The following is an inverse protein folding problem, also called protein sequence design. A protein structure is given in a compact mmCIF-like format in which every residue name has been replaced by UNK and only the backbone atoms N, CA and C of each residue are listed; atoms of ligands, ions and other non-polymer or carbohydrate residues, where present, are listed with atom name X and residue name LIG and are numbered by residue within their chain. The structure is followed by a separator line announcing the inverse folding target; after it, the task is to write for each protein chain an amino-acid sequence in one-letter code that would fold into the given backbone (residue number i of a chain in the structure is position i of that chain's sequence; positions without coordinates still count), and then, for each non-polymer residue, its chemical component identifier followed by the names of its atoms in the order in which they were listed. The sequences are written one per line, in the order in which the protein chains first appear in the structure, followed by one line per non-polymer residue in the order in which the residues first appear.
data_IF_323951048453
#
_entry.id   IF_323951048453
#
_cell.length_a   1.000
_cell.length_b   1.000
_cell.length_c   1.000
_cell.angle_alpha   90.00
_cell.angle_beta   90.00
_cell.angle_gamma   90.00
#
_symmetry.space_group_name_H-M   'P 1'
#
loop_
_entity.id
_entity.type
_entity.pdbx_description
1 polymer ?
#
# COMPACT_ATOMS: atom_id res chain seq x y z
N UNK A 1 58.95 12.12 -35.55
CA UNK A 1 58.43 11.09 -35.50
C UNK A 1 58.01 11.04 -34.16
N UNK A 2 57.22 11.51 -33.42
CA UNK A 2 57.03 11.67 -31.59
C UNK A 2 55.78 10.57 -31.93
N UNK A 3 56.17 9.31 -31.26
CA UNK A 3 55.58 8.55 -30.97
C UNK A 3 54.91 8.26 -29.54
N UNK A 4 53.93 8.33 -29.63
CA UNK A 4 53.61 8.59 -28.12
C UNK A 4 52.72 7.13 -28.00
N UNK A 5 53.81 6.97 -26.69
CA UNK A 5 53.55 4.98 -25.58
C UNK A 5 52.08 5.12 -25.21
N UNK A 6 51.32 4.33 -25.49
CA UNK A 6 49.90 3.91 -24.70
C UNK A 6 50.60 3.36 -23.55
N UNK A 7 50.61 4.12 -22.38
CA UNK A 7 50.55 3.60 -20.64
C UNK A 7 48.88 2.58 -20.07
N UNK A 8 49.75 1.42 -19.57
CA UNK A 8 48.54 0.36 -19.51
C UNK A 8 47.77 0.90 -18.48
N UNK A 9 46.80 0.42 -18.34
CA UNK A 9 45.48 0.96 -17.26
C UNK A 9 46.12 -0.35 -15.83
N UNK A 10 46.17 0.11 -14.45
CA UNK A 10 46.61 -0.50 -13.30
C UNK A 10 45.07 -0.93 -13.03
N UNK A 11 44.96 -2.34 -12.75
CA UNK A 11 43.74 -2.80 -12.54
C UNK A 11 43.65 -2.52 -10.75
N UNK A 12 42.77 -1.76 -10.28
CA UNK A 12 42.34 -1.27 -8.44
C UNK A 12 42.29 -2.96 -7.89
N UNK A 13 43.19 -3.33 -7.15
CA UNK A 13 42.52 -4.61 -6.20
C UNK A 13 41.19 -4.46 -5.13
N UNK A 14 40.32 -5.05 -5.88
CA UNK A 14 39.11 -4.97 -4.60
C UNK A 14 39.32 -5.17 -3.40
N UNK A 15 40.19 -4.59 -2.19
CA UNK A 15 39.87 -4.84 -1.15
C UNK A 15 38.95 -5.41 -0.33
N UNK A 16 38.65 -6.69 0.10
CA UNK A 16 37.58 -7.30 0.88
C UNK A 16 37.60 -6.70 2.12
N UNK A 17 36.52 -6.47 2.70
CA UNK A 17 36.43 -6.08 3.94
C UNK A 17 35.52 -6.60 4.66
N UNK A 18 36.13 -7.80 5.53
CA UNK A 18 35.68 -8.65 6.26
C UNK A 18 34.72 -7.75 7.53
N UNK A 19 33.51 -7.99 7.51
CA UNK A 19 33.18 -7.28 8.65
C UNK A 19 32.70 -8.54 9.55
N UNK A 20 33.30 -8.49 10.77
CA UNK A 20 33.16 -9.35 11.66
C UNK A 20 32.08 -9.40 12.73
N UNK A 21 30.70 -10.59 11.79
CA UNK A 21 29.77 -10.32 12.29
C UNK A 21 29.92 -11.06 13.94
N UNK A 22 28.89 -10.53 15.27
CA UNK A 22 29.18 -11.38 15.77
C UNK A 22 28.28 -12.18 15.87
N UNK A 23 28.63 -13.81 16.09
CA UNK A 23 28.01 -14.89 16.27
C UNK A 23 27.09 -14.71 17.35
N UNK A 24 25.83 -14.67 17.46
CA UNK A 24 25.09 -15.04 18.27
C UNK A 24 24.69 -16.89 18.06
N UNK A 25 24.82 -17.37 19.19
CA UNK A 25 24.31 -18.78 19.13
C UNK A 25 23.23 -18.87 18.93
N UNK A 26 23.29 -19.52 17.49
CA UNK A 26 22.09 -20.16 16.69
C UNK A 26 21.34 -21.08 17.29
N UNK A 27 20.77 -21.30 18.09
CA UNK A 27 20.05 -22.55 18.44
C UNK A 27 19.08 -22.81 16.94
N UNK A 28 19.38 -24.11 16.34
CA UNK A 28 18.94 -24.67 15.62
C UNK A 28 17.51 -24.11 15.42
N UNK A 29 16.67 -24.20 14.67
CA UNK A 29 15.83 -24.07 14.04
C UNK A 29 14.50 -25.21 14.09
N UNK A 30 15.29 -26.34 14.00
CA UNK A 30 15.09 -27.65 14.29
C UNK A 30 14.34 -28.20 15.62
N UNK A 31 15.63 -27.36 16.48
CA UNK A 31 15.11 -27.53 18.01
C UNK A 31 13.79 -26.94 18.77
N UNK A 32 12.97 -26.29 17.78
CA UNK A 32 11.80 -25.52 18.25
C UNK A 32 10.78 -26.55 17.72
N UNK A 33 9.80 -26.82 18.74
CA UNK A 33 8.59 -27.79 18.45
C UNK A 33 7.90 -27.47 17.34
N UNK A 34 7.60 -28.29 16.07
CA UNK A 34 6.79 -27.44 14.76
C UNK A 34 7.71 -27.33 13.80
N UNK A 35 9.03 -26.63 13.79
CA UNK A 35 9.46 -26.29 13.17
C UNK A 35 10.86 -27.52 12.70
N UNK A 36 10.62 -28.40 12.64
CA UNK A 36 11.24 -29.84 11.80
C UNK A 36 11.67 -29.96 11.09
N UNK A 37 10.91 -29.19 9.75
CA UNK A 37 10.66 -29.06 8.34
C UNK A 37 11.88 -28.21 7.57
N UNK A 38 11.79 -26.91 8.65
CA UNK A 38 13.00 -26.11 8.00
C UNK A 38 14.14 -26.17 8.55
N UNK A 39 15.22 -26.26 7.38
CA UNK A 39 16.73 -26.22 7.28
C UNK A 39 17.71 -25.01 7.73
N UNK A 40 18.53 -24.88 7.37
CA UNK A 40 19.86 -24.24 7.76
C UNK A 40 19.15 -22.96 6.22
N UNK A 41 19.04 -23.67 5.07
CA UNK A 41 18.95 -23.04 3.61
C UNK A 41 17.87 -21.91 4.17
N UNK A 42 16.78 -22.86 4.05
CA UNK A 42 15.17 -21.87 4.31
C UNK A 42 15.61 -20.72 4.66
N UNK A 43 15.98 -20.54 6.36
CA UNK A 43 16.21 -19.65 7.18
C UNK A 43 17.06 -18.94 6.20
N UNK A 44 18.78 -19.12 6.11
CA UNK A 44 18.80 -18.13 4.81
C UNK A 44 18.54 -17.47 3.61
N UNK A 45 17.34 -18.30 3.49
CA UNK A 45 16.68 -17.81 1.88
C UNK A 45 15.43 -16.69 2.66
N UNK A 46 15.00 -16.59 3.84
CA UNK A 46 14.32 -16.04 3.99
C UNK A 46 14.74 -14.39 5.04
N UNK A 47 16.06 -14.78 5.69
CA UNK A 47 16.80 -14.12 5.57
C UNK A 47 17.56 -12.64 4.88
N UNK A 48 17.52 -13.64 3.79
CA UNK A 48 18.10 -12.84 2.18
C UNK A 48 17.09 -12.60 1.36
N UNK A 49 15.25 -12.66 1.73
CA UNK A 49 14.66 -11.64 1.12
C UNK A 49 14.79 -10.62 1.81
N UNK A 50 15.30 -10.22 2.98
CA UNK A 50 14.96 -9.26 3.34
C UNK A 50 16.35 -7.99 3.43
N UNK A 51 17.06 -8.73 2.35
CA UNK A 51 18.66 -8.06 1.79
C UNK A 51 18.82 -6.90 0.95
N UNK A 52 17.31 -6.62 0.05
CA UNK A 52 17.24 -5.52 -1.31
C UNK A 52 16.28 -4.98 -0.44
N UNK A 53 15.24 -5.90 1.10
CA UNK A 53 13.77 -4.69 1.05
C UNK A 53 14.82 -3.60 2.27
N UNK A 54 15.05 -2.37 1.26
CA UNK A 54 15.45 -0.96 2.18
C UNK A 54 14.57 -0.47 3.22
N UNK A 55 13.28 -1.46 3.34
CA UNK A 55 12.42 -1.03 4.72
C UNK A 55 11.40 0.34 4.20
N UNK A 56 10.75 0.65 5.15
CA UNK A 56 10.38 1.62 5.04
C UNK A 56 10.92 3.12 5.27
N UNK A 57 10.83 3.83 3.83
CA UNK A 57 11.66 5.14 4.25
C UNK A 57 11.12 6.24 5.07
N UNK A 58 12.21 6.47 6.43
CA UNK A 58 11.36 7.49 7.00
C UNK A 58 11.72 8.69 6.53
N UNK A 59 10.39 9.54 5.87
CA UNK A 59 10.36 10.65 4.91
C UNK A 59 10.44 11.78 6.65
N UNK A 60 11.27 12.73 6.16
CA UNK A 60 10.48 14.34 7.01
C UNK A 60 9.11 14.60 6.02
N UNK A 61 8.24 15.75 7.13
CA UNK A 61 7.23 16.37 6.92
C UNK A 61 7.08 16.89 5.38
N UNK A 62 8.41 17.54 4.89
CA UNK A 62 8.47 18.51 3.54
C UNK A 62 9.01 16.95 2.91
N UNK A 63 9.19 15.87 3.21
CA UNK A 63 9.48 15.05 2.14
C UNK A 63 8.11 13.94 1.88
N UNK A 64 7.27 13.88 2.74
CA UNK A 64 6.10 13.17 3.03
C UNK A 64 5.11 14.25 1.90
N UNK A 65 5.26 15.72 1.82
CA UNK A 65 4.07 16.38 1.45
C UNK A 65 4.86 16.22 -0.28
N UNK A 66 6.19 16.45 -0.47
CA UNK A 66 6.52 16.11 -1.52
C UNK A 66 6.42 14.97 -2.58
N UNK A 67 6.15 13.72 -1.61
CA UNK A 67 6.08 12.37 -2.29
C UNK A 67 4.47 12.16 -2.51
N UNK A 68 3.62 12.97 -1.51
CA UNK A 68 2.43 12.70 -1.80
C UNK A 68 1.51 13.94 -2.94
N UNK A 69 2.18 14.63 -3.06
CA UNK A 69 2.20 15.97 -4.38
C UNK A 69 2.75 15.31 -5.91
N UNK A 70 3.45 14.05 -6.13
CA UNK A 70 4.59 13.65 -6.93
C UNK A 70 3.54 12.54 -7.57
N UNK A 71 2.93 11.75 -6.50
CA UNK A 71 2.31 10.54 -6.75
C UNK A 71 0.79 10.80 -7.39
N UNK A 72 0.33 12.28 -7.15
CA UNK A 72 -0.52 12.50 -7.87
C UNK A 72 -0.62 13.77 -8.46
N UNK A 73 -0.59 13.53 -10.28
CA UNK A 73 -0.32 14.25 -11.22
C UNK A 73 -2.12 15.01 -11.48
N UNK A 74 -2.16 16.51 -10.91
CA UNK A 74 -3.45 16.98 -11.03
C UNK A 74 -3.32 17.00 -12.07
N UNK A 75 -4.36 15.96 -12.78
CA UNK A 75 -5.06 15.73 -14.55
C UNK A 75 -5.90 17.25 -14.27
N UNK A 76 -5.50 18.77 -14.34
CA UNK A 76 -6.10 19.36 -14.68
C UNK A 76 -6.15 19.64 -16.52
N UNK A 77 -7.20 18.40 -17.11
CA UNK A 77 -7.61 18.31 -18.43
C UNK A 77 -9.18 18.72 -17.96
N UNK A 78 -9.85 19.80 -18.75
CA UNK A 78 -10.73 19.87 -18.60
C UNK A 78 -11.20 19.40 -20.19
N UNK A 79 -11.92 17.83 -19.66
CA UNK A 79 -11.82 17.54 -21.35
C UNK A 79 -13.06 16.91 -20.94
N UNK A 80 -14.19 17.98 -22.27
CA UNK A 80 -15.66 16.99 -22.14
C UNK A 80 -16.16 16.05 -23.28
N UNK A 81 -15.91 15.22 -22.97
CA UNK A 81 -16.15 13.76 -23.81
C UNK A 81 -17.48 12.85 -23.19
N UNK A 82 -18.73 13.71 -24.11
CA UNK A 82 -19.68 12.79 -24.23
C UNK A 82 -19.16 11.05 -24.97
N UNK A 83 -19.03 10.33 -24.20
CA UNK A 83 -19.36 8.83 -24.61
C UNK A 83 -19.86 8.05 -23.87
N UNK A 84 -21.42 8.42 -23.95
CA UNK A 84 -21.86 7.51 -22.98
C UNK A 84 -21.65 5.72 -23.91
N UNK A 85 -21.14 5.30 -23.71
CA UNK A 85 -20.65 3.84 -24.03
C UNK A 85 -21.52 3.08 -23.15
N UNK A 86 -21.69 2.12 -23.40
CA UNK A 86 -23.28 1.64 -22.54
C UNK A 86 -22.28 0.38 -22.14
N UNK A 87 -21.23 0.70 -21.10
CA UNK A 87 -20.34 -0.06 -20.17
C UNK A 87 -20.86 0.21 -19.13
N UNK A 88 -21.64 -1.31 -17.90
CA UNK A 88 -22.18 -1.10 -16.45
C UNK A 88 -20.61 -1.29 -15.89
N UNK A 89 -20.39 0.05 -15.60
CA UNK A 89 -19.35 0.16 -15.06
C UNK A 89 -19.91 0.10 -13.50
N UNK A 90 -19.66 -0.52 -12.85
CA UNK A 90 -19.92 -0.88 -11.51
C UNK A 90 -19.39 0.52 -10.48
N UNK A 91 -20.12 1.30 -10.75
CA UNK A 91 -19.52 2.51 -10.19
C UNK A 91 -19.17 2.56 -8.98
N UNK A 92 -17.40 3.08 -8.61
CA UNK A 92 -17.24 2.51 -7.29
C UNK A 92 -17.78 3.12 -6.24
N UNK A 93 -17.35 2.29 -5.08
CA UNK A 93 -18.07 2.66 -4.02
C UNK A 93 -18.29 4.10 -3.46
N UNK A 94 -16.44 5.32 -4.29
CA UNK A 94 -16.97 6.52 -3.45
C UNK A 94 -18.06 7.26 -5.01
N UNK A 95 -18.21 6.42 -6.13
CA UNK A 95 -19.41 7.23 -7.16
C UNK A 95 -20.70 7.10 -6.10
N UNK A 96 -20.91 5.74 -6.29
CA UNK A 96 -22.38 5.44 -5.15
C UNK A 96 -22.50 6.19 -4.01
N UNK A 97 -21.71 7.09 -3.35
CA UNK A 97 -21.85 7.60 -2.42
C UNK A 97 -21.73 9.16 -2.71
N UNK A 98 -21.14 9.55 -3.45
CA UNK A 98 -21.78 10.88 -4.45
C UNK A 98 -22.86 11.01 -4.91
N UNK A 99 -23.29 10.03 -5.48
CA UNK A 99 -24.55 10.05 -6.48
C UNK A 99 -25.44 9.56 -4.91
N UNK A 100 -25.78 9.22 -4.06
CA UNK A 100 -26.40 9.05 -3.43
C UNK A 100 -26.79 10.36 -2.23
N UNK A 101 -25.62 10.95 -1.86
CA UNK A 101 -25.47 12.37 -1.24
C UNK A 101 -26.54 13.47 -2.04
N UNK A 102 -26.04 13.38 -3.59
CA UNK A 102 -26.57 14.69 -4.53
C UNK A 102 -28.41 14.05 -4.86
N UNK A 103 -28.47 12.90 -4.30
CA UNK A 103 -29.87 12.49 -4.94
C UNK A 103 -30.77 12.92 -3.42
N UNK A 104 -30.04 12.99 -2.48
CA UNK A 104 -30.46 13.27 -0.99
C UNK A 104 -30.43 14.85 -0.98
N UNK A 105 -29.96 15.59 -1.31
CA UNK A 105 -30.31 16.64 -1.31
C UNK A 105 -30.76 17.50 -2.24
N UNK A 106 -30.90 16.41 -3.53
CA UNK A 106 -32.43 17.12 -4.49
C UNK A 106 -33.97 16.99 -4.01
N UNK A 107 -33.66 15.52 -3.36
CA UNK A 107 -34.94 15.12 -2.23
C UNK A 107 -35.40 16.27 -1.73
N UNK A 108 -34.53 16.89 -0.35
CA UNK A 108 -34.70 18.18 0.33
C UNK A 108 -35.34 19.19 -0.57
N UNK A 109 -35.13 19.38 -1.62
CA UNK A 109 -36.05 20.52 -2.21
C UNK A 109 -37.33 20.60 -2.87
N UNK A 110 -37.43 18.93 -2.86
CA UNK A 110 -39.11 18.93 -3.69
C UNK A 110 -40.14 19.27 -2.34
N UNK A 111 -41.39 19.70 -3.14
CA UNK A 111 -42.28 19.53 -2.31
C UNK A 111 -42.92 18.38 -1.34
N UNK A 112 -42.62 17.27 -1.49
CA UNK A 112 -43.38 16.07 -1.12
C UNK A 112 -42.01 15.88 -0.13
N UNK A 113 -41.26 16.74 0.72
CA UNK A 113 -40.14 16.66 0.76
C UNK A 113 -40.76 15.76 2.76
N UNK A 114 -39.90 14.59 3.09
CA UNK A 114 -40.64 14.24 4.04
C UNK A 114 -39.09 13.58 5.04
N UNK A 115 -38.86 14.01 6.42
CA UNK A 115 -37.95 13.99 7.30
C UNK A 115 -37.49 12.26 7.39
N UNK A 116 -38.70 12.06 7.82
CA UNK A 116 -38.23 10.62 8.59
C UNK A 116 -37.87 9.77 7.22
N UNK A 117 -38.40 9.96 5.62
CA UNK A 117 -37.59 9.22 4.58
C UNK A 117 -36.21 9.48 4.40
N UNK A 118 -35.68 10.74 4.91
CA UNK A 118 -34.08 11.15 4.76
C UNK A 118 -33.54 10.57 5.67
N UNK A 119 -34.06 10.41 7.06
CA UNK A 119 -33.12 9.90 8.31
C UNK A 119 -33.05 8.21 7.62
N UNK A 120 -34.09 7.81 7.51
CA UNK A 120 -34.12 6.56 6.67
C UNK A 120 -33.07 6.05 5.90
N UNK A 121 -33.01 7.10 4.68
CA UNK A 121 -31.90 7.21 3.71
C UNK A 121 -30.68 7.50 4.23
N UNK A 122 -30.66 8.45 5.28
CA UNK A 122 -29.09 8.67 6.29
C UNK A 122 -28.89 7.13 7.30
N UNK A 123 -29.36 6.68 7.44
CA UNK A 123 -29.34 4.92 8.26
C UNK A 123 -28.42 4.25 7.47
N UNK A 124 -29.33 3.97 6.09
CA UNK A 124 -28.96 2.89 5.02
C UNK A 124 -27.42 3.83 4.52
N UNK A 125 -27.07 4.71 4.17
CA UNK A 125 -26.08 5.55 4.01
C UNK A 125 -25.11 5.19 5.10
N UNK A 126 -24.90 5.43 5.94
CA UNK A 126 -23.61 5.24 7.60
C UNK A 126 -24.09 3.14 7.73
N UNK A 127 -24.58 2.48 7.41
CA UNK A 127 -24.83 1.50 7.32
C UNK A 127 -24.03 0.81 6.35
N UNK A 128 -23.75 0.95 4.89
CA UNK A 128 -23.03 0.71 3.95
C UNK A 128 -21.47 1.13 4.39
N UNK A 129 -21.54 2.77 4.98
CA UNK A 129 -20.25 3.18 5.28
C UNK A 129 -19.86 2.57 6.50
N UNK A 130 -19.97 1.82 7.61
CA UNK A 130 -19.79 1.06 8.67
C UNK A 130 -19.14 0.17 8.62
N UNK A 131 -20.40 -0.81 7.66
CA UNK A 131 -19.72 -2.28 7.04
C UNK A 131 -18.21 -1.79 5.80
N UNK A 132 -18.14 -0.86 4.90
CA UNK A 132 -16.80 -0.51 4.71
C UNK A 132 -15.19 -0.52 5.53
N UNK A 133 -15.99 0.31 6.77
CA UNK A 133 -15.09 0.62 8.08
C UNK A 133 -14.14 -0.72 8.46
N UNK A 134 -15.68 -1.98 8.83
CA UNK A 134 -15.33 -3.14 9.38
C UNK A 134 -14.53 -4.03 8.86
N UNK A 135 -14.52 -3.67 7.36
CA UNK A 135 -13.71 -4.54 6.45
C UNK A 135 -11.97 -3.74 6.10
N UNK A 136 -11.80 -2.71 6.58
CA UNK A 136 -10.82 -2.29 6.51
C UNK A 136 -9.89 -1.35 7.77
N UNK A 137 -10.78 -2.33 8.51
CA UNK A 137 -9.94 -2.04 9.78
C UNK A 137 -9.18 -3.48 10.64
N UNK A 138 -7.87 -3.26 10.63
CA UNK A 138 -7.18 -4.50 11.22
C UNK A 138 -8.08 -5.17 12.20
N UNK A 139 -7.83 -6.40 12.23
CA UNK A 139 -8.80 -7.36 13.25
C UNK A 139 -7.69 -7.02 14.43
N UNK A 140 -7.92 -7.32 15.44
CA UNK A 140 -7.16 -7.80 16.80
C UNK A 140 -6.62 -9.13 16.53
N UNK A 141 -5.51 -9.54 16.76
CA UNK A 141 -4.30 -10.81 16.90
C UNK A 141 -5.28 -11.68 17.35
N UNK A 142 -5.79 -11.31 18.55
CA UNK A 142 -6.19 -12.29 19.58
C UNK A 142 -8.10 -12.79 18.54
N UNK A 143 -8.29 -12.09 18.10
CA UNK A 143 -9.38 -13.07 16.70
C UNK A 143 -9.14 -14.61 16.61
N UNK A 144 -7.71 -14.30 16.08
CA UNK A 144 -7.12 -16.10 14.93
C UNK A 144 -7.38 -16.42 15.93
N UNK A 145 -6.78 -16.36 17.20
CA UNK A 145 -6.23 -17.56 18.28
C UNK A 145 -7.36 -18.26 18.95
N UNK A 146 -8.39 -17.46 19.14
CA UNK A 146 -9.94 -18.53 18.81
C UNK A 146 -10.78 -19.44 18.56
N UNK A 147 -10.01 -20.14 17.88
CA UNK A 147 -10.66 -21.16 16.96
C UNK A 147 -10.45 -22.42 17.35
#
# INVERSE_FOLDING_TARGET
MHGISCGQIKKAKKTSMTTSGRRLPTLSVQSIPGFQEFDEEDVETWIACDAEDCGFQMLNDGQIVTSVQESNPVDDETDEDEDNNNNESSKGSSDAFSVLQTAMEWYQQQSEFCLTQLLLLSRIKDLASKKRRCTMVQRKISVYFSR
#
